data_IF_036362352121
#
_entry.id   IF_036362352121
#
_cell.length_a   1.000
_cell.length_b   1.000
_cell.length_c   1.000
_cell.angle_alpha   90.00
_cell.angle_beta   90.00
_cell.angle_gamma   90.00
#
_symmetry.space_group_name_H-M   'P 1'
#
loop_
_entity.id
_entity.type
_entity.pdbx_description
1 polymer ?
#
# COMPACT_ATOMS: atom_id res chain seq x y z
N UNK A 1 -1.40 5.40 14.47
CA UNK A 1 0.01 4.58 14.39
C UNK A 1 0.67 4.09 16.00
N UNK A 2 -0.24 3.94 17.19
CA UNK A 2 0.19 3.46 18.21
C UNK A 2 0.05 2.55 18.80
N UNK A 3 -0.57 1.53 17.88
CA UNK A 3 -0.65 0.30 18.31
C UNK A 3 0.14 -0.93 17.59
N UNK A 4 1.02 -0.29 17.34
CA UNK A 4 2.89 -1.42 16.86
C UNK A 4 3.98 -0.48 16.97
N UNK A 5 4.14 0.75 18.29
CA UNK A 5 5.51 1.17 18.21
C UNK A 5 6.47 0.47 18.79
N UNK A 6 5.85 -0.73 19.77
CA UNK A 6 6.52 -1.41 20.33
C UNK A 6 7.15 -2.39 19.45
N UNK A 7 7.02 -2.88 18.13
CA UNK A 7 7.56 -3.49 16.76
C UNK A 7 8.20 -2.82 15.56
N UNK A 8 7.83 -1.71 15.38
CA UNK A 8 8.54 -0.96 14.65
C UNK A 8 9.33 0.75 15.03
N UNK A 9 10.61 0.01 15.04
CA UNK A 9 11.13 1.78 14.99
C UNK A 9 11.16 3.04 13.89
N UNK A 10 10.40 3.55 14.05
CA UNK A 10 9.30 4.80 12.90
C UNK A 10 11.37 5.07 12.49
N UNK A 11 11.00 5.33 10.88
CA UNK A 11 12.43 6.25 10.32
C UNK A 11 11.39 6.73 8.75
N UNK A 12 10.46 7.88 9.55
CA UNK A 12 9.58 7.78 7.77
C UNK A 12 10.24 9.76 8.20
N UNK A 13 10.67 9.43 6.68
CA UNK A 13 11.00 11.00 5.78
C UNK A 13 9.68 11.42 5.56
N UNK A 14 9.60 13.38 5.30
CA UNK A 14 9.67 14.26 5.09
C UNK A 14 10.47 14.89 3.99
N UNK A 15 9.51 15.30 2.83
CA UNK A 15 10.50 15.68 1.80
C UNK A 15 9.48 17.38 1.30
N UNK A 16 10.27 18.23 1.94
CA UNK A 16 10.04 19.70 1.65
C UNK A 16 10.42 20.52 0.72
N UNK A 17 10.10 21.25 -0.54
CA UNK A 17 10.22 22.13 -1.30
C UNK A 17 9.62 23.41 -1.18
N UNK A 18 10.75 24.44 -0.64
CA UNK A 18 10.54 26.17 -0.03
C UNK A 18 9.62 25.47 1.32
N UNK A 19 9.81 24.76 2.32
CA UNK A 19 9.16 25.05 3.42
C UNK A 19 7.99 24.36 3.52
N UNK A 20 7.15 23.78 2.08
CA UNK A 20 6.15 22.95 1.75
C UNK A 20 6.35 21.24 1.70
N UNK A 21 5.91 21.13 2.48
CA UNK A 21 5.96 19.68 2.62
C UNK A 21 4.85 18.49 1.01
N UNK A 22 6.33 18.29 0.62
CA UNK A 22 5.61 17.59 -0.93
C UNK A 22 5.23 16.26 -1.16
N UNK A 23 5.70 15.18 -0.19
CA UNK A 23 6.21 14.25 -0.01
C UNK A 23 6.08 13.47 1.48
N UNK A 24 5.30 12.17 1.47
CA UNK A 24 6.01 11.60 2.52
C UNK A 24 6.35 10.37 2.20
N UNK A 25 7.52 9.72 3.35
CA UNK A 25 8.13 8.26 2.40
C UNK A 25 7.68 7.52 4.41
N UNK A 26 6.53 6.79 4.46
CA UNK A 26 6.23 5.98 5.97
C UNK A 26 7.35 5.08 5.81
N UNK A 27 8.12 4.97 6.72
CA UNK A 27 8.92 3.97 6.61
C UNK A 27 9.34 3.41 8.61
N UNK A 28 10.05 2.46 8.32
CA UNK A 28 10.52 1.78 9.50
C UNK A 28 12.13 0.86 9.46
N UNK A 29 12.78 1.28 10.29
CA UNK A 29 13.88 0.68 10.21
C UNK A 29 14.60 -0.97 11.08
N UNK A 30 15.12 -1.65 10.56
CA UNK A 30 15.25 -2.67 11.34
C UNK A 30 16.64 -3.11 10.89
N UNK A 31 18.01 -3.35 11.54
CA UNK A 31 19.06 -4.09 11.07
C UNK A 31 19.79 -3.05 9.69
N UNK A 32 19.72 -1.73 9.97
CA UNK A 32 20.23 -1.30 9.12
C UNK A 32 19.45 -1.03 7.64
N UNK A 33 18.40 -1.73 7.90
CA UNK A 33 17.49 -1.86 6.41
C UNK A 33 16.30 -0.69 7.03
N UNK A 34 15.91 -0.29 5.70
CA UNK A 34 14.80 0.81 5.42
C UNK A 34 14.09 0.53 5.18
N UNK A 35 12.72 0.45 5.45
CA UNK A 35 11.67 -0.50 4.84
C UNK A 35 10.19 0.25 4.67
N UNK A 36 9.88 0.38 3.57
CA UNK A 36 8.18 1.19 3.04
C UNK A 36 7.31 0.87 4.34
N UNK A 37 7.26 0.70 5.47
CA UNK A 37 6.55 0.15 6.60
C UNK A 37 6.21 -1.43 6.79
N UNK A 38 6.88 -2.27 6.95
CA UNK A 38 6.52 -3.60 7.23
C UNK A 38 5.28 -4.04 7.73
N UNK A 39 4.42 -3.25 8.23
CA UNK A 39 3.39 -3.20 9.01
C UNK A 39 2.06 -3.31 7.68
N UNK A 40 2.35 -2.61 6.21
CA UNK A 40 1.50 -2.11 5.45
C UNK A 40 1.08 -2.83 4.29
N UNK A 41 0.26 -3.15 4.19
CA UNK A 41 -0.06 -3.88 2.35
C UNK A 41 0.68 -3.28 1.83
N UNK A 42 0.47 -1.59 1.36
CA UNK A 42 1.14 -1.35 0.15
C UNK A 42 1.99 0.00 0.99
N UNK A 43 3.60 0.23 0.59
CA UNK A 43 4.00 1.46 1.06
C UNK A 43 5.01 1.96 -0.23
N UNK A 44 6.14 2.86 0.22
CA UNK A 44 6.31 3.69 -0.67
C UNK A 44 6.20 5.36 -0.54
N UNK A 45 6.48 6.02 -1.05
CA UNK A 45 5.85 7.55 -1.13
C UNK A 45 4.34 7.95 -1.29
N UNK A 46 4.01 8.69 -0.63
CA UNK A 46 2.84 9.03 -0.54
C UNK A 46 2.88 10.81 -1.10
N UNK A 47 2.76 10.77 -2.13
CA UNK A 47 2.98 12.52 -2.51
C UNK A 47 1.53 13.12 -2.69
N UNK A 48 2.00 14.72 -2.51
CA UNK A 48 0.84 15.44 -2.53
C UNK A 48 0.33 15.52 -4.18
N UNK A 49 -0.86 15.72 -4.59
CA UNK A 49 -1.08 15.39 -5.61
C UNK A 49 -0.91 16.86 -6.96
N UNK A 50 -0.19 17.87 -6.39
CA UNK A 50 -0.51 19.06 -7.18
C UNK A 50 1.36 18.44 -7.66
N UNK A 51 1.90 17.89 -7.23
CA UNK A 51 3.25 17.50 -7.02
C UNK A 51 3.69 17.18 -9.08
N UNK A 52 4.37 17.98 -9.45
CA UNK A 52 4.87 17.99 -11.11
C UNK A 52 5.53 16.56 -11.61
N UNK A 53 5.50 15.95 -12.50
CA UNK A 53 5.96 14.94 -13.09
C UNK A 53 7.48 15.78 -12.88
N UNK A 54 8.05 16.75 -13.13
CA UNK A 54 9.36 17.38 -13.34
C UNK A 54 9.92 17.58 -11.53
N UNK A 55 9.35 17.10 -10.81
CA UNK A 55 9.91 17.08 -9.04
C UNK A 55 10.00 15.60 -9.09
N UNK A 56 9.51 14.59 -9.48
CA UNK A 56 9.55 13.42 -9.41
C UNK A 56 10.69 12.92 -9.47
N UNK A 57 11.98 13.05 -9.87
CA UNK A 57 13.14 13.07 -9.86
C UNK A 57 14.36 13.58 -8.65
N UNK A 58 13.86 14.85 -8.95
CA UNK A 58 14.42 15.22 -7.65
C UNK A 58 14.54 15.22 -6.27
N UNK A 59 12.71 15.14 -5.82
CA UNK A 59 12.46 13.85 -4.62
C UNK A 59 13.25 13.11 -4.37
N UNK A 60 13.42 11.75 -5.46
CA UNK A 60 13.82 10.56 -5.18
C UNK A 60 15.47 10.68 -5.11
N UNK A 61 15.90 11.61 -5.79
CA UNK A 61 17.36 11.58 -5.45
C UNK A 61 17.84 12.54 -4.24
N UNK A 62 16.55 13.62 -3.75
CA UNK A 62 16.93 13.90 -2.24
C UNK A 62 16.67 12.70 -1.44
N UNK A 63 16.24 11.94 -1.42
CA UNK A 63 15.46 11.06 -0.55
C UNK A 63 17.33 9.78 -0.48
N UNK A 64 17.34 9.74 -1.61
CA UNK A 64 18.37 8.67 -1.81
C UNK A 64 19.43 9.16 -1.44
N UNK A 65 20.20 10.87 -1.72
CA UNK A 65 21.27 11.58 -0.97
C UNK A 65 21.12 11.60 0.88
N UNK A 66 19.92 11.71 1.39
CA UNK A 66 19.49 11.63 2.61
C UNK A 66 20.07 10.34 3.24
N UNK A 67 19.69 9.10 2.61
CA UNK A 67 19.76 7.60 3.37
C UNK A 67 21.21 7.13 3.16
N UNK A 68 22.18 7.82 1.88
CA UNK A 68 23.72 7.68 2.06
C UNK A 68 24.14 8.64 3.31
N UNK A 69 23.71 9.51 4.18
CA UNK A 69 24.38 9.98 4.89
C UNK A 69 24.06 9.39 6.44
N UNK A 70 22.85 8.39 6.42
CA UNK A 70 22.51 7.70 7.59
C UNK A 70 23.43 6.10 7.07
N UNK A 71 23.35 5.34 8.46
CA UNK A 71 23.79 4.10 8.76
C UNK A 71 22.91 3.09 7.95
N UNK A 72 22.12 3.84 7.14
CA UNK A 72 21.02 2.83 5.93
C UNK A 72 21.97 2.15 5.30
N UNK A 73 22.13 0.36 4.83
CA UNK A 73 22.79 -0.46 4.09
C UNK A 73 21.94 -0.97 2.76
N UNK A 74 20.42 -1.11 3.03
CA UNK A 74 19.20 -1.54 2.51
C UNK A 74 18.17 -0.50 2.25
N UNK A 75 17.00 -0.64 0.99
CA UNK A 75 15.93 -0.06 0.82
C UNK A 75 14.82 -1.19 0.48
N UNK A 76 14.03 -1.31 1.18
CA UNK A 76 12.88 -2.58 1.02
C UNK A 76 11.63 -1.56 0.83
N UNK A 77 11.37 -1.41 -0.48
CA UNK A 77 10.36 -0.88 -0.87
C UNK A 77 9.58 -1.73 -1.62
N UNK A 78 7.59 -1.31 -1.46
CA UNK A 78 6.72 -1.93 -1.51
C UNK A 78 5.96 -1.20 -2.65
N UNK A 79 5.94 -1.71 -3.46
CA UNK A 79 5.23 -0.68 -4.45
C UNK A 79 3.65 -1.07 -4.54
N UNK A 80 2.84 0.12 -4.84
CA UNK A 80 1.82 0.05 -4.63
C UNK A 80 1.16 -0.63 -6.20
N UNK A 81 -0.10 -1.36 -6.16
CA UNK A 81 -0.42 -2.39 -7.56
C UNK A 81 -0.68 -1.11 -8.33
N UNK A 82 -0.76 -0.97 -9.66
CA UNK A 82 -0.83 -0.54 -10.48
C UNK A 82 -2.34 0.02 -11.52
N UNK A 83 -3.57 -0.49 -10.22
CA UNK A 83 -4.77 -0.30 -10.41
C UNK A 83 -4.75 0.61 -9.36
N UNK A 84 -4.25 1.15 -8.31
CA UNK A 84 -4.19 2.08 -7.53
C UNK A 84 -3.37 3.56 -8.00
N UNK A 85 -2.58 3.35 -9.20
CA UNK A 85 -1.77 4.52 -9.48
C UNK A 85 -2.35 5.68 -10.08
N UNK A 86 -2.01 6.84 -9.48
CA UNK A 86 -2.11 7.96 -10.33
C UNK A 86 -0.80 7.87 -11.24
N UNK A 87 -0.80 9.11 -11.88
CA UNK A 87 0.08 9.04 -12.86
C UNK A 87 1.21 9.48 -12.52
N UNK A 88 1.69 10.47 -11.27
CA UNK A 88 2.53 10.46 -10.58
C UNK A 88 2.97 9.37 -9.83
N UNK A 89 2.36 8.57 -9.41
CA UNK A 89 2.67 7.03 -8.73
C UNK A 89 2.99 6.13 -9.63
N UNK A 90 2.94 6.48 -10.74
CA UNK A 90 3.62 5.51 -11.89
C UNK A 90 4.68 5.94 -12.12
N UNK A 91 4.68 8.06 -12.44
CA UNK A 91 6.69 8.70 -12.90
C UNK A 91 7.44 7.79 -11.65
N UNK A 92 6.68 7.78 -10.22
CA UNK A 92 8.02 7.58 -8.96
C UNK A 92 8.12 6.21 -9.17
N UNK A 93 7.52 5.15 -9.47
CA UNK A 93 7.95 3.95 -10.11
C UNK A 93 8.56 3.59 -10.68
N UNK A 94 8.66 4.54 -11.99
CA UNK A 94 9.13 4.41 -13.46
C UNK A 94 10.90 4.76 -12.56
N UNK A 95 10.88 6.05 -12.16
CA UNK A 95 12.10 7.02 -11.59
C UNK A 95 12.92 6.01 -10.56
N UNK A 96 12.18 5.11 -9.43
CA UNK A 96 12.73 4.20 -9.29
C UNK A 96 13.19 2.87 -9.85
N UNK A 97 12.30 2.46 -10.55
CA UNK A 97 13.04 1.08 -11.44
C UNK A 97 14.08 1.46 -12.60
N UNK A 98 14.63 2.49 -12.62
CA UNK A 98 15.32 2.77 -13.80
C UNK A 98 16.93 3.49 -12.53
N UNK A 99 16.90 3.05 -11.24
CA UNK A 99 17.86 3.13 -10.38
C UNK A 99 18.44 1.74 -10.17
N UNK A 100 19.02 1.39 -9.79
CA UNK A 100 20.08 0.05 -8.80
C UNK A 100 18.84 -0.61 -8.14
N UNK A 101 17.87 -0.97 -8.69
CA UNK A 101 16.98 -1.68 -8.17
C UNK A 101 16.79 -3.58 -8.40
N UNK A 102 16.47 -4.30 -7.72
CA UNK A 102 16.33 -5.90 -7.57
C UNK A 102 14.85 -6.21 -6.89
N UNK A 103 13.68 -6.90 -8.32
CA UNK A 103 12.89 -7.07 -8.12
C UNK A 103 12.86 -8.32 -6.46
N UNK A 104 12.83 -8.44 -5.20
CA UNK A 104 13.13 -9.60 -4.30
C UNK A 104 11.87 -10.41 -4.50
N UNK A 105 10.30 -9.49 -4.65
CA UNK A 105 9.03 -10.32 -4.40
C UNK A 105 7.80 -9.55 -5.33
N UNK A 106 7.37 -10.83 -5.74
CA UNK A 106 5.98 -10.09 -6.56
C UNK A 106 4.52 -11.12 -5.64
N UNK A 107 3.94 -9.78 -5.31
CA UNK A 107 2.48 -10.28 -4.32
C UNK A 107 0.90 -10.58 -5.70
N UNK A 108 0.39 -11.12 -5.03
CA UNK A 108 -0.42 -11.55 -6.26
C UNK A 108 -2.28 -10.88 -5.06
N UNK A 109 -2.51 -9.92 -5.64
CA UNK A 109 -4.08 -8.84 -5.33
C UNK A 109 -5.19 -9.28 -6.04
N UNK A 110 -6.13 -9.60 -5.09
CA UNK A 110 -7.18 -9.61 -5.78
C UNK A 110 -7.69 -8.12 -5.44
N UNK A 111 -8.04 -7.57 -6.69
CA UNK A 111 -8.95 -6.08 -6.49
C UNK A 111 -10.39 -5.77 -7.16
N UNK A 112 -11.06 -5.01 -6.91
CA UNK A 112 -12.09 -4.28 -7.92
C UNK A 112 -11.81 -2.76 -8.20
N UNK A 113 -11.79 -2.01 -8.83
CA UNK A 113 -11.91 -0.82 -9.31
C UNK A 113 -13.65 -0.22 -9.10
N UNK A 114 -13.49 -0.06 -8.09
CA UNK A 114 -14.72 0.60 -8.19
C UNK A 114 -15.07 2.02 -8.77
N UNK A 115 -13.98 2.45 -8.91
CA UNK A 115 -14.29 3.39 -10.39
C UNK A 115 -15.20 3.22 -11.71
N UNK A 116 -14.54 1.61 -12.02
CA UNK A 116 -15.24 1.24 -13.09
C UNK A 116 -16.65 0.71 -12.86
N UNK A 117 -17.29 0.58 -14.04
CA UNK A 117 -18.51 -0.25 -13.81
C UNK A 117 -18.39 -1.50 -13.43
N UNK A 118 -19.52 -2.21 -12.39
CA UNK A 118 -18.58 -3.35 -11.89
C UNK A 118 -19.48 -4.60 -12.73
N UNK A 119 -18.85 -5.35 -13.66
CA UNK A 119 -19.13 -6.32 -14.56
C UNK A 119 -19.32 -7.48 -13.77
N UNK A 120 -20.40 -8.12 -13.12
CA UNK A 120 -20.33 -9.48 -12.87
C UNK A 120 -20.25 -10.36 -13.67
N UNK A 121 -19.95 -11.66 -13.92
CA UNK A 121 -19.59 -12.85 -14.90
C UNK A 121 -21.26 -13.11 -14.77
N UNK A 122 -21.66 -13.67 -15.79
CA UNK A 122 -22.90 -14.42 -16.05
C UNK A 122 -23.09 -15.75 -15.33
N UNK A 123 -21.90 -16.43 -14.92
CA UNK A 123 -22.23 -17.91 -13.88
C UNK A 123 -22.36 -17.48 -12.46
N UNK A 124 -21.80 -16.42 -11.62
CA UNK A 124 -22.14 -15.48 -10.53
C UNK A 124 -23.83 -15.35 -10.52
N UNK A 125 -24.37 -14.16 -11.47
CA UNK A 125 -25.51 -14.19 -12.24
C UNK A 125 -26.41 -15.08 -11.73
N UNK A 126 -26.36 -15.82 -12.73
CA UNK A 126 -26.92 -17.44 -12.70
C UNK A 126 -26.93 -17.95 -11.40
N UNK A 127 -26.04 -18.39 -10.54
CA UNK A 127 -26.12 -18.89 -9.50
C UNK A 127 -26.78 -18.64 -8.68
N UNK A 128 -26.51 -16.79 -8.65
CA UNK A 128 -27.20 -15.99 -7.58
C UNK A 128 -29.28 -15.83 -7.96
N UNK A 129 -29.14 -15.92 -8.94
CA UNK A 129 -30.84 -15.95 -9.13
C UNK A 129 -31.35 -17.56 -9.04
N UNK A 130 -30.59 -18.46 -8.67
CA UNK A 130 -30.97 -20.16 -8.30
C UNK A 130 -31.16 -19.92 -6.97
N UNK A 131 -30.70 -19.09 -5.84
CA UNK A 131 -30.77 -19.01 -5.07
C UNK A 131 -31.10 -17.97 -4.28
N UNK A 132 -31.77 -17.33 -4.98
CA UNK A 132 -32.55 -15.46 -4.35
C UNK A 132 -33.60 -16.41 -3.38
N UNK A 133 -34.20 -17.69 -4.16
CA UNK A 133 -35.46 -17.78 -3.12
C UNK A 133 -35.28 -18.56 -1.88
N UNK A 134 -34.08 -18.82 -1.83
CA UNK A 134 -33.66 -20.14 -0.63
C UNK A 134 -33.75 -19.41 0.57
N UNK A 135 -34.49 -18.09 0.90
CA UNK A 135 -34.39 -16.82 1.94
C UNK A 135 -33.12 -16.94 2.44
N UNK A 136 -31.75 -16.99 2.60
CA UNK A 136 -30.90 -16.67 2.70
C UNK A 136 -31.15 -15.12 2.94
N UNK A 137 -30.58 -14.56 4.25
CA UNK A 137 -30.61 -13.03 4.16
C UNK A 137 -29.10 -12.60 4.75
N UNK A 138 -28.86 -11.40 4.30
CA UNK A 138 -27.31 -10.88 4.95
C UNK A 138 -27.90 -9.74 5.63
N UNK A 139 -27.59 -9.69 7.27
CA UNK A 139 -27.97 -8.58 8.13
C UNK A 139 -26.47 -8.38 8.53
N UNK A 140 -26.26 -6.80 8.64
CA UNK A 140 -25.20 -6.33 9.36
C UNK A 140 -25.63 -5.86 10.99
N UNK A 141 -24.81 -6.24 11.52
CA UNK A 141 -24.69 -6.56 13.13
C UNK A 141 -23.20 -5.78 13.74
N UNK A 142 -23.29 -5.79 15.11
CA UNK A 142 -22.06 -4.78 16.03
C UNK A 142 -21.87 -6.40 16.81
N UNK A 143 -22.52 -7.03 17.02
CA UNK A 143 -22.87 -8.33 18.01
C UNK A 143 -21.68 -9.50 17.14
N UNK A 144 -19.98 -10.11 17.66
CA UNK A 144 -19.70 -10.35 16.90
C UNK A 144 -19.05 -12.02 17.53
N UNK A 145 -19.95 -12.22 18.36
CA UNK A 145 -19.89 -13.23 19.21
C UNK A 145 -20.28 -14.74 18.48
N UNK A 146 -21.08 -14.64 17.64
CA UNK A 146 -21.21 -16.00 16.86
C UNK A 146 -20.49 -16.04 15.55
N UNK A 147 -19.67 -14.91 15.00
CA UNK A 147 -18.63 -15.29 14.31
C UNK A 147 -17.39 -15.41 15.27
N UNK A 148 -16.67 -15.31 16.60
CA UNK A 148 -15.60 -15.92 17.11
C UNK A 148 -16.01 -17.31 17.46
N UNK A 149 -17.22 -17.92 18.00
CA UNK A 149 -17.69 -19.17 18.92
C UNK A 149 -17.89 -20.12 17.82
N UNK A 150 -19.03 -19.31 17.06
CA UNK A 150 -19.12 -20.95 15.94
C UNK A 150 -18.50 -21.16 14.50
N UNK A 151 -17.68 -19.53 14.23
CA UNK A 151 -17.44 -19.99 12.72
C UNK A 151 -15.46 -20.09 12.95
N UNK A 152 -14.79 -19.78 13.94
CA UNK A 152 -13.25 -19.12 14.38
C UNK A 152 -12.69 -20.54 14.78
N UNK A 153 -14.07 -20.95 15.73
CA UNK A 153 -13.28 -21.89 17.04
C UNK A 153 -12.88 -23.77 15.81
N UNK A 154 -11.90 -23.94 15.77
CA UNK A 154 -11.54 -24.66 15.34
C UNK A 154 -12.79 -26.20 15.42
N UNK A 155 -13.16 -26.87 14.97
CA UNK A 155 -14.29 -28.13 14.79
C UNK A 155 -12.90 -29.23 15.08
#
# INVERSE_FOLDING_TARGET
MEYHSDRFKDASLLVYKNDRLIAVFPANIKNNTLYSHQGLTYGGFVVEQSLNATDVEPVINAFLDYLKTTDVQELHLKGLPGFYHSEISKAIETCINTKATELYRTDKVLAIDYNKPIDIHKTKRKHFRRHQETGFKIEETQDFTMFWENILVPR
#
